data_IF_582774477024
#
_entry.id   IF_582774477024
#
_cell.length_a   1.000
_cell.length_b   1.000
_cell.length_c   1.000
_cell.angle_alpha   90.00
_cell.angle_beta   90.00
_cell.angle_gamma   90.00
#
_symmetry.space_group_name_H-M   'P 1'
#
loop_
_entity.id
_entity.type
_entity.pdbx_description
1 polymer ?
#
# COMPACT_ATOMS: atom_id res chain seq x y z
N UNK A 1 32.09 16.23 0.31
CA UNK A 1 31.22 16.11 -0.49
C UNK A 1 29.60 16.50 0.26
N UNK A 2 28.99 17.33 -0.23
CA UNK A 2 27.62 17.82 -0.11
C UNK A 2 26.10 16.41 -0.14
N UNK A 3 25.71 16.43 0.49
CA UNK A 3 24.48 15.81 0.99
C UNK A 3 23.36 15.60 -0.21
N UNK A 4 23.35 14.46 -1.25
CA UNK A 4 22.31 14.46 -2.41
C UNK A 4 21.38 15.30 -1.39
N UNK A 5 20.23 15.57 -2.49
CA UNK A 5 19.29 16.77 -1.73
C UNK A 5 17.85 15.84 -2.84
N UNK A 6 17.22 15.26 -1.84
CA UNK A 6 15.84 15.06 -2.28
C UNK A 6 14.31 15.35 -1.77
N UNK A 7 13.33 16.02 -2.95
CA UNK A 7 12.62 16.34 -2.12
C UNK A 7 11.25 15.14 -2.55
N UNK A 8 10.62 14.80 -1.37
CA UNK A 8 9.54 13.59 -1.43
C UNK A 8 8.39 14.74 -1.57
N UNK A 9 7.31 14.50 -2.40
CA UNK A 9 6.15 15.12 -2.84
C UNK A 9 4.91 14.10 -2.64
N UNK A 10 4.67 14.68 -1.31
CA UNK A 10 2.85 13.89 -1.04
C UNK A 10 1.90 14.40 -0.37
N UNK A 11 0.96 13.81 -1.18
CA UNK A 11 -0.36 14.64 0.11
C UNK A 11 -0.91 13.49 0.65
N UNK A 12 -0.27 13.51 2.24
CA UNK A 12 -0.35 12.86 3.25
C UNK A 12 -1.94 12.64 3.54
N UNK A 13 -2.56 11.69 4.05
CA UNK A 13 -4.52 11.22 3.97
C UNK A 13 -3.79 10.64 5.44
N UNK A 14 -3.36 10.61 5.90
CA UNK A 14 -3.12 10.17 7.64
C UNK A 14 -3.05 8.21 7.97
N UNK A 15 -2.90 7.60 6.56
CA UNK A 15 -3.21 6.39 6.36
C UNK A 15 -1.54 5.66 5.46
N UNK A 16 -1.78 5.14 4.95
CA UNK A 16 -1.15 4.12 3.82
C UNK A 16 0.09 4.81 2.95
N UNK A 17 -0.53 6.07 2.41
CA UNK A 17 0.44 6.91 2.08
C UNK A 17 1.27 7.85 2.07
N UNK A 18 0.91 8.36 3.96
CA UNK A 18 1.73 8.82 5.13
C UNK A 18 2.78 7.19 5.56
N UNK A 19 2.44 6.73 5.90
CA UNK A 19 3.26 5.59 5.76
C UNK A 19 4.19 5.41 5.15
N UNK A 20 3.93 5.50 4.06
CA UNK A 20 5.02 4.73 2.53
C UNK A 20 6.26 6.41 2.63
N UNK A 21 5.45 7.62 3.01
CA UNK A 21 6.19 8.63 3.02
C UNK A 21 7.16 8.44 3.86
N UNK A 22 6.86 7.97 4.75
CA UNK A 22 7.58 8.33 6.43
C UNK A 22 8.48 6.36 6.19
N UNK A 23 8.70 5.54 5.81
CA UNK A 23 9.30 5.13 5.70
C UNK A 23 10.44 5.18 4.64
N UNK A 24 9.87 5.73 3.47
CA UNK A 24 10.95 6.18 2.33
C UNK A 24 12.05 7.32 2.94
N UNK A 25 11.41 8.50 3.79
CA UNK A 25 12.13 9.60 4.32
C UNK A 25 13.30 9.15 5.46
N UNK A 26 12.91 7.73 6.21
CA UNK A 26 13.48 6.98 6.79
C UNK A 26 14.75 6.31 6.41
N UNK A 27 14.26 6.19 5.52
CA UNK A 27 15.69 5.29 4.78
C UNK A 27 16.62 6.20 3.81
N UNK A 28 15.65 7.10 3.45
CA UNK A 28 16.83 7.79 2.78
C UNK A 28 17.54 9.28 3.87
N UNK A 29 17.27 9.32 4.73
CA UNK A 29 18.11 10.17 6.01
C UNK A 29 19.44 9.04 6.29
N UNK A 30 18.76 7.94 6.72
CA UNK A 30 19.87 6.83 7.05
C UNK A 30 20.72 6.27 6.30
N UNK A 31 20.54 6.26 4.45
CA UNK A 31 21.53 7.01 3.85
C UNK A 31 22.25 7.74 3.81
N UNK A 32 22.08 9.57 4.52
CA UNK A 32 22.98 10.70 4.58
C UNK A 32 22.08 11.36 3.38
N UNK A 33 20.99 11.59 2.47
CA UNK A 33 20.67 12.50 1.51
C UNK A 33 19.98 13.40 3.14
N UNK A 34 19.67 14.68 2.27
CA UNK A 34 19.23 15.59 2.53
C UNK A 34 17.42 15.87 2.17
N UNK A 35 16.70 15.53 3.13
CA UNK A 35 15.28 14.89 2.72
C UNK A 35 14.26 16.43 2.65
N UNK A 36 14.10 17.06 2.26
CA UNK A 36 12.62 18.07 2.25
C UNK A 36 11.40 17.45 2.08
N UNK A 37 10.06 17.57 2.68
CA UNK A 37 8.86 16.70 2.64
C UNK A 37 8.03 17.51 1.99
N UNK A 38 7.63 17.68 0.95
CA UNK A 38 6.81 18.62 0.37
C UNK A 38 5.20 17.97 0.35
N UNK A 39 4.38 18.69 1.74
CA UNK A 39 3.02 18.38 1.66
C UNK A 39 2.33 19.07 0.91
N UNK A 40 1.55 18.38 -0.21
CA UNK A 40 0.21 19.21 -0.69
C UNK A 40 -1.32 18.95 -0.33
N UNK A 41 -1.24 20.27 0.41
CA UNK A 41 -2.66 21.05 1.05
C UNK A 41 -3.79 20.27 -0.02
N UNK A 42 -4.99 20.51 0.37
CA UNK A 42 -6.73 20.48 -0.18
C UNK A 42 -6.31 21.19 -0.72
N UNK A 43 -6.98 20.92 -1.91
CA UNK A 43 -7.30 22.21 -3.07
C UNK A 43 -8.50 22.89 -2.89
N UNK A 44 -8.40 24.25 -2.64
CA UNK A 44 -9.07 25.05 -2.54
C UNK A 44 -9.42 25.91 -4.01
N UNK A 45 -10.68 25.24 -4.31
CA UNK A 45 -10.94 25.91 -6.03
C UNK A 45 -10.79 27.15 -6.20
N UNK A 46 -10.45 28.55 -5.45
CA UNK A 46 -10.00 29.46 -5.65
C UNK A 46 -8.88 30.09 -6.18
N UNK A 47 -7.65 29.57 -5.24
CA UNK A 47 -5.96 29.65 -5.81
C UNK A 47 -5.49 29.22 -6.36
N UNK A 48 -6.05 28.06 -7.16
CA UNK A 48 -5.62 27.49 -8.14
C UNK A 48 -5.59 28.02 -9.59
N UNK A 49 -6.78 29.09 -10.30
CA UNK A 49 -6.55 29.63 -11.03
C UNK A 49 -5.69 30.31 -11.46
N UNK A 50 -5.76 31.78 -10.30
CA UNK A 50 -4.36 32.63 -10.03
C UNK A 50 -3.10 31.69 -9.95
N UNK A 51 -3.07 30.85 -9.53
CA UNK A 51 -1.69 29.95 -9.55
C UNK A 51 -1.70 29.70 -10.94
N UNK A 52 -2.01 28.83 -11.71
CA UNK A 52 -2.09 28.44 -13.17
C UNK A 52 -1.63 29.15 -13.92
N UNK A 53 -2.32 30.48 -13.84
CA UNK A 53 -1.73 31.95 -14.74
C UNK A 53 -0.56 32.63 -14.61
N UNK A 54 -0.05 31.78 -12.97
CA UNK A 54 1.23 32.60 -12.79
C UNK A 54 2.01 31.68 -13.48
N UNK A 55 1.77 30.59 -12.98
CA UNK A 55 2.78 29.41 -14.03
C UNK A 55 2.47 29.47 -15.02
N UNK A 56 1.75 29.71 -15.89
CA UNK A 56 1.77 30.34 -17.56
C UNK A 56 2.52 31.39 -17.54
N UNK A 57 2.58 32.50 -17.31
CA UNK A 57 3.47 33.74 -17.12
C UNK A 57 4.58 33.31 -17.16
N UNK A 58 5.05 32.60 -15.76
CA UNK A 58 6.67 32.28 -15.76
C UNK A 58 6.92 31.59 -16.75
N UNK A 59 6.15 30.18 -17.35
CA UNK A 59 6.08 29.35 -18.75
C UNK A 59 7.21 30.96 -19.84
N UNK A 60 6.20 31.26 -20.25
CA UNK A 60 6.53 32.75 -21.12
C UNK A 60 7.81 33.36 -20.42
N UNK A 61 7.82 34.01 -19.92
CA UNK A 61 8.98 34.65 -19.39
C UNK A 61 10.58 33.98 -19.37
N UNK A 62 10.19 32.76 -18.97
CA UNK A 62 11.55 31.63 -18.89
C UNK A 62 12.20 30.54 -19.66
N UNK A 63 11.01 30.79 -21.08
CA UNK A 63 11.53 30.73 -22.53
C UNK A 63 12.44 31.62 -23.00
N UNK A 64 12.57 32.82 -22.62
CA UNK A 64 13.56 33.69 -23.00
C UNK A 64 14.84 33.93 -22.22
N UNK A 65 14.71 33.18 -20.78
CA UNK A 65 16.28 33.15 -20.28
C UNK A 65 16.32 31.62 -20.33
N UNK A 66 17.40 31.34 -21.21
CA UNK A 66 18.35 29.99 -21.24
C UNK A 66 19.41 30.36 -20.18
N UNK A 67 19.24 30.45 -19.08
CA UNK A 67 20.36 30.44 -17.98
C UNK A 67 20.04 29.18 -17.18
N UNK A 68 20.75 28.30 -17.11
CA UNK A 68 20.40 26.74 -15.93
C UNK A 68 19.90 27.31 -14.76
N UNK A 69 18.95 27.58 -14.59
CA UNK A 69 18.44 27.22 -13.27
C UNK A 69 18.91 26.45 -12.51
N UNK A 70 19.36 27.03 -11.43
CA UNK A 70 19.87 25.89 -10.30
C UNK A 70 18.66 25.29 -9.74
N UNK A 71 18.22 23.52 -10.44
CA UNK A 71 17.74 23.30 -9.74
C UNK A 71 17.61 22.98 -8.20
N UNK A 72 16.69 23.17 -7.50
CA UNK A 72 16.69 23.03 -5.78
C UNK A 72 16.88 21.81 -5.45
N UNK A 73 16.83 20.42 -5.73
CA UNK A 73 16.99 19.15 -5.57
C UNK A 73 17.47 18.02 -6.20
N UNK A 74 18.44 17.79 -6.32
CA UNK A 74 18.76 16.75 -7.37
C UNK A 74 17.30 15.78 -7.74
N UNK A 75 17.05 15.15 -6.47
CA UNK A 75 15.57 14.32 -7.22
C UNK A 75 14.12 14.77 -6.59
N UNK A 76 13.26 14.48 -7.51
CA UNK A 76 11.91 15.12 -6.61
C UNK A 76 11.62 13.32 -6.79
N UNK A 77 10.48 13.29 -5.76
CA UNK A 77 9.81 11.86 -5.69
C UNK A 77 8.70 12.33 -5.15
N UNK A 78 7.73 12.39 -6.08
CA UNK A 78 6.54 12.10 -5.74
C UNK A 78 5.54 10.56 -5.88
N UNK A 79 4.64 10.94 -4.69
CA UNK A 79 4.49 9.75 -4.29
C UNK A 79 2.58 9.77 -4.75
N UNK A 80 2.33 8.68 -5.75
CA UNK A 80 0.50 8.73 -6.30
C UNK A 80 0.09 9.29 -7.27
N UNK A 81 0.65 11.03 -6.68
CA UNK A 81 0.12 12.20 -7.76
C UNK A 81 1.31 12.93 -8.35
N UNK A 82 0.68 13.03 -9.34
CA UNK A 82 1.95 13.67 -10.42
C UNK A 82 1.32 15.45 -9.91
N UNK A 83 2.68 16.19 -10.38
CA UNK A 83 2.71 17.52 -10.01
C UNK A 83 3.75 17.95 -10.86
N UNK A 84 2.54 18.60 -11.92
CA UNK A 84 2.97 19.10 -13.26
C UNK A 84 4.43 20.56 -12.67
N UNK A 85 4.05 21.27 -12.13
CA UNK A 85 4.60 22.47 -11.43
C UNK A 85 5.89 22.15 -10.97
N UNK A 86 6.12 20.76 -10.35
CA UNK A 86 7.42 20.87 -9.88
C UNK A 86 8.54 20.29 -10.23
N UNK A 87 8.13 19.55 -11.74
CA UNK A 87 9.34 19.20 -12.08
C UNK A 87 10.70 19.95 -12.25
N UNK A 88 10.14 21.19 -12.40
CA UNK A 88 11.32 22.03 -12.95
C UNK A 88 12.52 22.23 -11.34
N UNK A 89 11.82 22.23 -10.66
CA UNK A 89 12.49 21.91 -8.76
C UNK A 89 14.05 21.55 -9.03
N UNK A 90 14.01 19.99 -9.65
CA UNK A 90 14.79 18.92 -9.30
C UNK A 90 15.20 18.65 -10.70
N UNK A 91 16.63 18.08 -10.88
CA UNK A 91 17.39 17.59 -11.73
C UNK A 91 16.57 15.72 -12.53
N UNK A 92 16.37 15.44 -11.60
CA UNK A 92 15.74 14.02 -11.65
C UNK A 92 14.32 14.13 -11.27
N UNK A 93 12.76 13.44 -11.90
CA UNK A 93 11.90 13.46 -11.27
C UNK A 93 11.45 11.79 -11.44
N UNK A 94 11.14 10.88 -9.99
CA UNK A 94 10.47 9.66 -9.69
C UNK A 94 9.42 10.04 -9.41
N UNK A 95 8.81 8.92 -9.65
CA UNK A 95 7.13 8.89 -9.49
C UNK A 95 7.42 7.62 -9.33
N UNK A 96 6.53 7.26 -7.96
CA UNK A 96 6.27 5.82 -7.75
C UNK A 96 4.50 6.03 -7.01
N UNK A 97 4.02 5.50 -7.82
CA UNK A 97 2.46 5.17 -8.09
C UNK A 97 2.18 3.96 -7.22
N UNK A 98 0.74 4.32 -6.97
CA UNK A 98 -0.17 3.34 -6.57
C UNK A 98 -1.35 3.12 -7.82
N UNK A 99 -1.09 1.94 -8.27
CA UNK A 99 -2.00 1.77 -9.51
C UNK A 99 -3.76 2.26 -9.98
N UNK A 100 -4.05 1.77 -8.12
CA UNK A 100 -5.59 2.22 -8.51
C UNK A 100 -5.74 3.31 -7.95
N UNK A 101 -4.46 4.30 -7.52
CA UNK A 101 -5.14 5.77 -7.86
C UNK A 101 -4.51 6.69 -8.58
N UNK A 102 -3.44 6.00 -9.49
CA UNK A 102 -3.14 6.91 -10.61
C UNK A 102 -4.49 7.20 -11.68
N UNK A 103 -4.62 8.34 -11.61
CA UNK A 103 -6.04 8.94 -12.62
C UNK A 103 -5.14 8.99 -14.26
N UNK A 104 -5.94 8.55 -14.87
CA UNK A 104 -5.72 8.27 -16.70
C UNK A 104 -4.93 10.01 -17.44
N UNK A 105 -5.79 10.76 -16.51
CA UNK A 105 -5.51 11.62 -17.06
C UNK A 105 -3.60 12.26 -16.95
N UNK A 106 -3.09 11.75 -16.18
CA UNK A 106 -1.63 11.59 -15.57
C UNK A 106 -1.12 10.87 -16.33
N UNK A 107 -1.26 9.87 -17.08
CA UNK A 107 -0.63 8.94 -18.51
C UNK A 107 0.00 10.19 -19.15
N UNK A 108 -0.37 11.30 -19.99
CA UNK A 108 0.39 12.04 -20.61
C UNK A 108 1.77 12.58 -19.94
N UNK A 109 2.15 12.68 -19.00
CA UNK A 109 2.78 13.41 -17.40
C UNK A 109 3.66 12.48 -17.57
N UNK A 110 3.81 10.80 -18.09
CA UNK A 110 5.08 10.12 -17.56
C UNK A 110 5.75 10.06 -18.55
N UNK A 111 5.74 10.59 -19.31
CA UNK A 111 7.27 10.61 -20.76
C UNK A 111 8.41 11.97 -19.85
N UNK A 112 7.57 12.51 -19.04
CA UNK A 112 8.47 13.52 -17.99
C UNK A 112 9.16 12.60 -16.48
N UNK A 113 8.95 11.62 -16.52
CA UNK A 113 9.60 11.28 -15.45
C UNK A 113 10.90 10.80 -16.14
N UNK A 114 12.37 10.71 -15.56
CA UNK A 114 13.92 9.87 -15.55
C UNK A 114 12.75 8.50 -15.12
N UNK A 115 12.18 8.15 -14.26
CA UNK A 115 11.77 6.80 -13.92
C UNK A 115 10.65 6.73 -13.12
N UNK A 116 9.82 5.15 -13.05
CA UNK A 116 9.13 4.92 -12.56
C UNK A 116 9.41 4.19 -11.48
N UNK A 117 9.25 4.41 -10.16
CA UNK A 117 9.69 3.05 -8.85
C UNK A 117 8.50 2.52 -8.69
N UNK A 118 7.91 1.22 -8.90
CA UNK A 118 6.88 0.29 -8.72
C UNK A 118 7.41 -0.50 -7.48
N UNK A 119 6.27 -0.81 -6.67
CA UNK A 119 6.28 -1.70 -5.24
C UNK A 119 6.53 -3.09 -6.05
N UNK A 120 5.19 -2.95 -6.85
CA UNK A 120 5.26 -4.89 -7.24
C UNK A 120 5.55 -5.44 -9.02
N UNK A 121 5.37 -6.62 -9.01
CA UNK A 121 5.51 -6.97 -10.28
C UNK A 121 4.38 -6.41 -11.10
N UNK A 122 3.46 -6.91 -10.43
CA UNK A 122 1.99 -6.35 -11.33
C UNK A 122 2.32 -4.67 -11.66
N UNK A 123 2.60 -3.61 -10.99
CA UNK A 123 2.86 -2.42 -11.26
C UNK A 123 4.14 -1.95 -12.31
N UNK A 124 5.11 -3.04 -12.15
CA UNK A 124 5.40 -3.23 -13.25
C UNK A 124 5.07 -3.32 -14.79
N UNK A 125 4.46 -4.49 -15.03
CA UNK A 125 3.68 -5.15 -16.04
C UNK A 125 2.78 -3.83 -16.49
N UNK A 126 1.88 -2.65 -15.60
CA UNK A 126 0.88 -2.10 -15.97
C UNK A 126 1.89 -0.39 -16.78
N UNK A 127 2.86 -0.16 -15.62
CA UNK A 127 3.48 0.89 -16.24
C UNK A 127 4.45 0.81 -17.22
N UNK A 128 5.17 -0.78 -17.35
CA UNK A 128 6.02 -0.71 -18.93
C UNK A 128 5.13 -1.23 -19.83
N UNK A 129 3.46 -1.19 -19.89
CA UNK A 129 2.56 -1.35 -21.08
C UNK A 129 2.65 0.25 -21.24
N UNK A 130 2.64 1.30 -20.75
CA UNK A 130 2.85 2.47 -20.39
C UNK A 130 3.82 2.99 -21.43
N UNK A 131 4.84 2.23 -21.46
CA UNK A 131 6.48 2.64 -22.10
C UNK A 131 7.20 3.32 -21.25
N UNK A 132 6.70 3.35 -20.05
CA UNK A 132 8.11 4.08 -18.94
C UNK A 132 8.73 3.25 -18.27
N UNK A 133 9.27 4.00 -18.53
CA UNK A 133 11.00 3.22 -18.19
C UNK A 133 10.58 3.18 -16.41
N UNK A 134 10.67 1.57 -15.79
CA UNK A 134 10.56 1.13 -14.55
C UNK A 134 11.25 0.28 -13.80
N UNK A 135 11.67 1.05 -12.68
CA UNK A 135 11.95 -0.21 -11.86
C UNK A 135 11.59 -0.96 -10.76
N UNK A 136 11.54 -2.13 -10.44
CA UNK A 136 11.13 -2.74 -9.69
C UNK A 136 11.85 -2.25 -8.18
N UNK A 137 11.39 -1.68 -7.23
CA UNK A 137 12.27 -1.04 -6.48
C UNK A 137 11.56 -2.43 -5.25
N UNK A 138 10.22 -3.15 -5.09
CA UNK A 138 9.12 -3.22 -4.49
C UNK A 138 8.97 -2.42 -3.04
N UNK A 139 8.46 -2.95 -1.60
CA UNK A 139 8.52 -2.28 -0.99
C UNK A 139 8.51 -3.03 0.92
N UNK A 140 8.10 -2.37 1.88
CA UNK A 140 7.91 -3.18 2.84
C UNK A 140 6.95 -2.26 3.63
N UNK A 141 6.37 -2.70 4.69
CA UNK A 141 5.81 -2.30 6.06
C UNK A 141 6.09 -2.33 7.55
N UNK A 142 5.82 -1.87 8.53
CA UNK A 142 6.07 -2.00 9.79
C UNK A 142 5.82 -3.21 10.52
N UNK A 143 7.29 -3.71 11.24
CA UNK A 143 7.04 -4.61 12.19
C UNK A 143 6.18 -4.71 13.07
N UNK A 144 5.03 -5.98 12.86
CA UNK A 144 3.74 -5.86 13.90
C UNK A 144 3.65 -6.94 14.91
N UNK A 145 4.86 -7.12 14.86
CA UNK A 145 5.32 -8.67 15.78
C UNK A 145 4.93 -7.72 16.94
N UNK A 146 4.28 -9.10 18.37
CA UNK A 146 4.19 -8.36 19.92
C UNK A 146 4.32 -9.80 20.27
N UNK A 147 5.43 -9.95 21.26
CA UNK A 147 5.78 -11.65 22.04
C UNK A 147 4.93 -11.41 22.87
N UNK A 148 4.54 -12.99 23.63
CA UNK A 148 4.01 -13.08 24.39
C UNK A 148 2.24 -12.82 24.89
N UNK A 149 1.60 -12.48 23.49
CA UNK A 149 0.65 -12.78 23.23
C UNK A 149 -0.63 -13.84 22.90
N UNK A 150 -1.32 -14.55 24.05
CA UNK A 150 -2.31 -15.14 24.12
C UNK A 150 -2.97 -15.61 22.38
N UNK A 151 -3.24 -16.89 21.80
CA UNK A 151 -4.08 -16.97 21.03
C UNK A 151 -5.50 -16.86 21.22
N UNK A 152 -6.23 -16.47 20.28
CA UNK A 152 -8.20 -16.59 20.52
C UNK A 152 -8.39 -17.08 19.41
N UNK A 153 -9.32 -17.98 19.91
CA UNK A 153 -10.32 -18.36 18.88
C UNK A 153 -10.69 -17.33 17.95
N UNK A 154 -10.29 -17.79 16.62
CA UNK A 154 -11.35 -16.47 15.64
C UNK A 154 -10.87 -16.04 14.30
N UNK A 155 -11.29 -14.82 13.61
CA UNK A 155 -10.62 -14.15 12.60
C UNK A 155 -10.15 -13.05 13.24
N UNK A 156 -9.02 -12.30 12.38
CA UNK A 156 -9.01 -11.26 12.31
C UNK A 156 -9.04 -10.68 10.72
N UNK A 157 -9.66 -9.09 10.60
CA UNK A 157 -9.62 -8.43 9.56
C UNK A 157 -9.71 -7.10 10.03
N UNK A 158 -8.38 -6.57 9.49
CA UNK A 158 -7.82 -4.77 9.81
C UNK A 158 -8.15 -4.21 8.28
N UNK A 159 -9.80 -3.55 7.57
CA UNK A 159 -9.41 -3.37 6.73
C UNK A 159 -9.14 -1.70 6.60
N UNK A 160 -9.02 -0.55 7.90
CA UNK A 160 -8.55 0.46 8.14
C UNK A 160 -9.63 1.18 7.40
N UNK A 161 -9.62 2.20 6.95
CA UNK A 161 -10.36 3.53 5.87
C UNK A 161 -10.44 2.96 5.27
N UNK A 162 -10.15 1.79 4.36
CA UNK A 162 -10.86 1.55 2.86
C UNK A 162 -11.91 0.63 2.73
N UNK A 163 -12.60 1.12 1.43
CA UNK A 163 -13.45 0.18 1.27
C UNK A 163 -13.33 -1.30 0.28
N UNK A 164 -12.19 -1.08 0.00
CA UNK A 164 -11.88 -1.67 -1.37
C UNK A 164 -11.37 -3.63 -0.45
N UNK A 165 -11.66 -3.61 0.76
CA UNK A 165 -11.46 -4.87 1.49
C UNK A 165 -12.44 -5.80 1.52
N UNK A 166 -13.17 -6.10 1.14
CA UNK A 166 -13.95 -7.76 0.95
C UNK A 166 -14.88 -7.43 2.04
N UNK A 167 -15.24 -6.52 3.45
CA UNK A 167 -15.38 -6.57 4.64
C UNK A 167 -16.64 -6.38 4.60
N UNK A 168 -17.53 -6.32 3.62
CA UNK A 168 -19.10 -6.45 3.65
C UNK A 168 -19.46 -7.32 3.12
N UNK A 169 -18.69 -8.29 2.07
CA UNK A 169 -18.71 -9.53 1.53
C UNK A 169 -18.45 -10.69 2.59
N UNK A 170 -17.27 -10.66 3.64
CA UNK A 170 -17.15 -11.08 4.39
C UNK A 170 -18.01 -11.11 5.82
N UNK A 171 -18.77 -9.90 6.42
CA UNK A 171 -20.21 -10.16 7.25
C UNK A 171 -21.21 -10.79 6.70
N UNK A 172 -21.51 -10.81 5.70
CA UNK A 172 -22.70 -11.77 4.96
C UNK A 172 -22.04 -13.35 4.71
N UNK A 173 -20.68 -13.22 4.83
CA UNK A 173 -20.52 -15.16 4.39
C UNK A 173 -21.00 -15.24 6.25
N UNK A 174 -20.21 -14.24 7.21
CA UNK A 174 -20.33 -15.05 8.71
C UNK A 174 -21.81 -15.10 8.91
N UNK A 175 -22.60 -14.23 8.36
CA UNK A 175 -24.48 -14.54 9.10
C UNK A 175 -24.58 -16.02 8.31
N UNK A 176 -24.41 -16.62 7.34
CA UNK A 176 -24.57 -17.76 7.26
C UNK A 176 -23.92 -19.19 7.60
N UNK A 177 -23.03 -18.53 8.45
CA UNK A 177 -22.25 -19.68 9.50
C UNK A 177 -22.67 -19.23 11.08
N UNK A 178 -23.45 -19.46 11.23
CA UNK A 178 -23.18 -18.99 12.90
C UNK A 178 -22.18 -20.10 13.73
N UNK A 179 -22.27 -20.96 13.14
CA UNK A 179 -21.23 -22.01 14.19
C UNK A 179 -19.81 -21.76 14.09
N UNK A 180 -19.39 -20.83 13.26
CA UNK A 180 -18.12 -20.31 12.82
C UNK A 180 -17.78 -19.58 14.19
N UNK A 181 -16.14 -19.42 14.76
CA UNK A 181 -15.67 -18.44 15.95
C UNK A 181 -15.75 -17.17 15.03
N UNK A 182 -15.60 -16.25 15.92
CA UNK A 182 -15.82 -14.56 16.14
C UNK A 182 -14.70 -14.32 14.77
N UNK A 183 -15.57 -13.40 14.12
CA UNK A 183 -14.60 -12.65 13.02
C UNK A 183 -14.67 -10.90 13.43
N UNK A 184 -13.23 -10.70 13.99
CA UNK A 184 -12.89 -9.26 15.14
C UNK A 184 -12.44 -8.72 13.79
N UNK A 185 -13.34 -7.32 13.60
CA UNK A 185 -12.90 -6.57 12.40
C UNK A 185 -12.88 -5.32 12.55
N UNK A 186 -11.59 -4.84 12.75
CA UNK A 186 -11.70 -3.09 13.05
C UNK A 186 -11.53 -1.76 11.77
N UNK A 187 -12.65 -1.66 11.41
CA UNK A 187 -13.03 -0.37 10.57
C UNK A 187 -13.35 0.32 10.90
N UNK A 188 -12.53 1.32 10.30
CA UNK A 188 -12.75 2.86 11.03
C UNK A 188 -13.19 3.62 9.99
N UNK A 189 -13.87 3.24 8.86
CA UNK A 189 -14.79 3.70 7.83
C UNK A 189 -16.28 4.42 8.35
N UNK A 190 -16.52 5.96 8.43
CA UNK A 190 -16.88 6.51 9.31
C UNK A 190 -18.69 6.94 8.18
N UNK A 191 -18.58 6.47 6.96
CA UNK A 191 -19.93 6.61 6.07
C UNK A 191 -19.99 5.15 5.27
N UNK A 192 -20.33 4.07 5.69
CA UNK A 192 -20.96 3.04 5.69
C UNK A 192 -21.83 2.66 6.42
N UNK A 193 -23.25 2.03 5.70
CA UNK A 193 -23.97 1.23 6.25
C UNK A 193 -23.88 0.15 6.49
N UNK A 194 -23.92 -0.45 7.13
CA UNK A 194 -23.35 -2.02 7.91
C UNK A 194 -24.48 -2.71 8.40
N UNK A 195 -24.85 -3.70 7.67
CA UNK A 195 -26.11 -5.02 8.08
C UNK A 195 -25.87 -4.97 9.45
N UNK A 196 -27.19 -5.54 9.75
CA UNK A 196 -27.18 -6.20 11.29
C UNK A 196 -25.77 -7.15 11.42
N UNK A 197 -25.24 -6.85 12.55
CA UNK A 197 -24.31 -7.70 12.53
C UNK A 197 -24.63 -9.17 13.14
N UNK A 198 -24.33 -10.47 12.64
CA UNK A 198 -24.34 -11.67 13.38
C UNK A 198 -23.77 -11.65 14.82
N UNK A 199 -24.16 -12.62 15.43
CA UNK A 199 -23.99 -12.73 16.89
C UNK A 199 -22.21 -12.68 17.27
N UNK A 200 -21.73 -14.05 15.43
CA UNK A 200 -20.55 -14.29 15.62
C UNK A 200 -19.51 -12.99 14.95
N UNK A 201 -20.19 -11.77 14.86
CA UNK A 201 -19.07 -10.83 14.20
C UNK A 201 -18.99 -9.76 15.31
N UNK A 202 -17.51 -9.42 15.64
CA UNK A 202 -17.26 -8.30 16.61
C UNK A 202 -16.72 -6.86 15.48
N UNK A 203 -17.55 -6.16 15.65
CA UNK A 203 -17.17 -4.66 14.57
C UNK A 203 -16.46 -3.78 15.91
N UNK A 204 -14.96 -3.14 15.71
CA UNK A 204 -14.44 -2.18 16.31
C UNK A 204 -14.59 -0.77 15.43
N UNK A 205 -15.23 0.12 15.75
CA UNK A 205 -15.35 1.05 14.78
C UNK A 205 -14.53 2.27 15.72
N UNK A 206 -14.65 2.14 16.68
CA UNK A 206 -14.00 3.33 17.63
C UNK A 206 -12.28 3.60 17.51
N UNK A 207 -12.18 4.50 18.02
CA UNK A 207 -10.84 4.62 18.02
C UNK A 207 -9.67 3.80 18.88
N UNK A 208 -8.89 3.58 18.22
CA UNK A 208 -8.46 2.10 19.40
C UNK A 208 -6.55 2.64 19.05
N UNK A 209 -5.67 2.33 19.90
CA UNK A 209 -4.23 3.27 20.17
C UNK A 209 -3.31 2.19 19.25
N UNK A 210 -2.45 2.49 18.97
CA UNK A 210 -1.27 1.15 17.98
C UNK A 210 -1.07 0.20 18.90
N UNK A 211 -0.88 0.23 20.44
CA UNK A 211 -0.16 -0.65 21.22
C UNK A 211 -2.06 -2.03 20.88
N UNK A 212 -2.71 -1.52 21.52
CA UNK A 212 -3.70 -1.83 21.62
C UNK A 212 -4.40 -2.66 20.45
N UNK A 213 -4.38 -2.13 19.40
CA UNK A 213 -4.82 -2.42 17.32
C UNK A 213 -3.48 -3.90 17.81
N UNK A 214 -2.27 -3.55 17.92
CA UNK A 214 -1.05 -4.86 17.86
C UNK A 214 -1.50 -5.72 18.66
N UNK A 215 -1.78 -5.60 19.77
CA UNK A 215 -2.19 -7.18 20.36
C UNK A 215 -3.33 -7.61 19.82
N UNK A 216 -4.33 -6.83 19.42
CA UNK A 216 -5.19 -7.46 19.14
C UNK A 216 -4.65 -8.72 17.36
N UNK A 217 -4.15 -7.94 16.95
CA UNK A 217 -3.83 -8.61 15.28
C UNK A 217 -3.06 -9.64 15.91
N UNK A 218 -1.85 -9.36 17.16
CA UNK A 218 -1.15 -10.47 17.40
C UNK A 218 -1.83 -11.67 18.05
N UNK A 219 -3.17 -11.83 18.74
CA UNK A 219 -4.16 -12.63 19.54
C UNK A 219 -4.96 -13.57 18.48
N UNK A 220 -4.96 -13.01 17.10
CA UNK A 220 -5.52 -13.95 16.43
C UNK A 220 -4.55 -14.90 15.10
N UNK A 221 -4.77 -15.86 14.89
CA UNK A 221 -3.98 -16.82 14.28
C UNK A 221 -4.13 -17.05 12.75
N UNK A 222 -5.20 -16.33 12.37
CA UNK A 222 -5.82 -16.38 11.25
C UNK A 222 -5.98 -14.87 10.45
N UNK A 223 -5.90 -13.96 9.78
CA UNK A 223 -5.97 -13.31 9.52
C UNK A 223 -6.27 -13.03 8.05
N UNK A 224 -7.54 -12.37 7.44
CA UNK A 224 -8.05 -12.25 6.37
C UNK A 224 -8.01 -11.02 5.54
N UNK A 225 -7.50 -10.92 4.89
CA UNK A 225 -7.02 -10.48 4.13
C UNK A 225 -7.55 -9.83 2.16
N UNK A 226 -8.96 -9.94 2.52
CA UNK A 226 -9.65 -10.26 0.81
C UNK A 226 -9.80 -8.95 0.03
N UNK A 227 -8.21 -7.99 0.32
CA UNK A 227 -8.38 -6.97 -0.90
C UNK A 227 -8.93 -6.93 -2.03
N UNK A 228 -9.38 -6.14 -2.75
CA UNK A 228 -9.82 -6.08 -4.19
C UNK A 228 -8.84 -5.64 -5.10
N UNK A 229 -8.21 -4.56 -4.15
CA UNK A 229 -6.73 -4.32 -5.36
C UNK A 229 -6.20 -3.87 -4.07
N UNK A 230 -4.72 -3.53 -4.46
CA UNK A 230 -3.80 -2.71 -3.47
C UNK A 230 -2.49 -1.88 -4.41
N UNK A 231 -1.94 -0.90 -3.62
CA UNK A 231 -0.91 -0.04 -4.88
C UNK A 231 0.33 -1.06 -4.30
N UNK A 232 0.22 -1.34 -2.78
CA UNK A 232 1.66 -2.42 -2.06
C UNK A 232 0.99 -3.37 -1.53
N UNK A 233 -0.08 -3.08 -0.49
CA UNK A 233 -0.40 -4.71 0.17
C UNK A 233 0.14 -4.45 1.76
N UNK A 234 -0.76 -3.02 2.70
CA UNK A 234 0.46 -3.16 3.69
C UNK A 234 -0.29 -3.86 4.71
N UNK A 235 -1.58 -3.90 4.91
CA UNK A 235 -2.30 -5.17 6.08
C UNK A 235 -2.23 -6.20 5.17
N UNK A 236 -1.99 -6.77 4.71
CA UNK A 236 -1.33 -7.74 4.14
C UNK A 236 0.34 -8.33 4.38
N UNK A 237 1.38 -7.06 4.42
CA UNK A 237 2.92 -7.24 5.01
C UNK A 237 2.86 -7.35 6.23
N UNK A 238 2.02 -6.16 6.92
CA UNK A 238 1.52 -6.31 8.37
C UNK A 238 1.53 -7.76 9.02
N UNK A 239 0.33 -8.21 8.01
CA UNK A 239 -0.09 -9.82 8.64
C UNK A 239 0.68 -10.69 8.53
N UNK A 240 2.04 -10.69 7.19
CA UNK A 240 3.21 -11.64 7.16
C UNK A 240 4.08 -11.51 8.68
N UNK A 241 4.09 -10.03 9.03
CA UNK A 241 5.15 -9.72 10.23
C UNK A 241 5.27 -10.51 11.71
N UNK A 242 3.71 -10.63 11.92
CA UNK A 242 3.45 -11.19 13.07
C UNK A 242 3.77 -12.66 12.57
N UNK A 243 3.92 -13.51 11.78
CA UNK A 243 3.92 -14.80 11.41
C UNK A 243 2.94 -15.89 11.43
N UNK A 244 1.78 -14.87 11.45
CA UNK A 244 0.19 -15.51 11.30
C UNK A 244 -0.08 -16.03 10.11
N UNK A 245 -1.14 -16.69 10.09
CA UNK A 245 -1.52 -17.31 8.39
C UNK A 245 -2.78 -16.18 7.95
N UNK A 246 -2.08 -15.36 7.08
CA UNK A 246 -2.87 -14.70 6.16
C UNK A 246 -3.61 -15.70 4.75
N UNK A 247 -4.79 -14.62 4.62
CA UNK A 247 -5.75 -15.44 3.68
C UNK A 247 -6.33 -13.65 2.97
N UNK A 248 -6.34 -14.59 1.63
CA UNK A 248 -6.12 -13.14 0.82
C UNK A 248 -7.20 -13.51 -0.82
N UNK A 249 -7.21 -12.86 -1.33
CA UNK A 249 -7.32 -13.28 -2.68
C UNK A 249 -6.68 -14.02 -3.73
N UNK A 250 -6.79 -14.96 -4.72
CA UNK A 250 -5.33 -14.81 -5.88
C UNK A 250 -5.36 -13.88 -7.37
N UNK A 251 -5.88 -12.77 -6.54
CA UNK A 251 -5.44 -11.68 -7.78
C UNK A 251 -4.46 -10.52 -7.82
N UNK A 252 -4.05 -9.91 -8.22
CA UNK A 252 -2.73 -9.30 -8.50
C UNK A 252 -3.00 -7.94 -7.44
N UNK A 253 -2.10 -7.51 -6.94
CA UNK A 253 -0.62 -7.96 -6.79
C UNK A 253 -0.98 -8.73 -5.08
N UNK A 254 -1.96 -8.75 -4.69
CA UNK A 254 -2.20 -9.81 -3.31
C UNK A 254 -1.23 -10.93 -3.30
N UNK A 255 -1.24 -11.93 -4.68
CA UNK A 255 -0.87 -13.02 -4.66
C UNK A 255 0.67 -13.36 -4.93
N UNK A 256 0.93 -11.66 -4.84
CA UNK A 256 2.78 -11.84 -5.02
C UNK A 256 3.26 -11.78 -3.76
N UNK A 257 2.41 -11.10 -2.99
CA UNK A 257 2.89 -11.48 -1.40
C UNK A 257 2.58 -12.31 -0.77
N UNK A 258 1.53 -12.80 -0.85
CA UNK A 258 1.04 -14.23 -0.16
C UNK A 258 0.82 -15.12 -1.43
N UNK A 259 1.87 -15.84 -0.88
CA UNK A 259 1.73 -17.38 -1.76
C UNK A 259 1.43 -18.64 -0.89
N UNK A 260 0.88 -19.83 -1.63
CA UNK A 260 0.81 -21.08 -0.74
C UNK A 260 2.02 -21.69 0.28
N UNK A 261 3.19 -20.94 0.11
CA UNK A 261 4.06 -21.26 1.00
C UNK A 261 3.72 -20.49 2.49
N UNK A 262 3.32 -19.52 2.31
CA UNK A 262 3.34 -18.63 3.71
C UNK A 262 1.47 -17.91 3.63
N UNK A 263 0.85 -18.44 3.45
CA UNK A 263 -0.46 -17.99 3.39
C UNK A 263 -1.53 -19.13 2.46
N UNK A 264 -2.71 -18.37 2.86
CA UNK A 264 -3.76 -18.96 1.55
C UNK A 264 -4.52 -18.30 0.57
N UNK A 265 -4.50 -18.73 -0.42
CA UNK A 265 -5.02 -18.09 -1.41
C UNK A 265 -6.20 -18.12 -1.94
N UNK A 266 -7.18 -17.26 -2.30
CA UNK A 266 -8.59 -17.77 -2.16
C UNK A 266 -9.09 -17.31 -4.03
N UNK A 267 -9.84 -18.23 -4.36
CA UNK A 267 -9.99 -18.10 -5.74
C UNK A 267 -10.90 -16.78 -6.05
N UNK A 268 -10.80 -15.98 -6.46
CA UNK A 268 -11.06 -14.56 -7.28
C UNK A 268 -11.55 -14.11 -8.47
N UNK A 269 -12.70 -13.62 -8.86
CA UNK A 269 -12.72 -13.41 -10.20
C UNK A 269 -12.50 -11.73 -10.19
N UNK A 270 -12.45 -11.41 -11.95
CA UNK A 270 -12.25 -9.41 -11.89
C UNK A 270 -13.40 -9.05 -11.74
N UNK A 271 -13.90 -8.23 -10.95
CA UNK A 271 -14.87 -7.05 -10.71
C UNK A 271 -15.01 -5.91 -10.83
N UNK A 272 -13.98 -5.21 -12.26
CA UNK A 272 -14.37 -4.47 -12.77
C UNK A 272 -12.80 -3.92 -12.59
N UNK A 273 -12.57 -2.28 -13.03
CA UNK A 273 -11.41 -1.50 -12.60
C UNK A 273 -11.57 -0.37 -12.15
N UNK A 274 -10.61 -0.19 -10.95
CA UNK A 274 -10.37 1.08 -10.55
C UNK A 274 -8.72 1.90 -11.04
N UNK A 275 -9.29 3.04 -12.03
CA UNK A 275 -8.24 3.40 -12.65
C UNK A 275 -7.13 2.39 -13.61
N UNK A 276 -6.01 1.95 -13.31
CA UNK A 276 -5.34 1.39 -14.39
C UNK A 276 -5.66 0.03 -13.58
N UNK A 277 -5.63 -0.41 -12.09
CA UNK A 277 -5.69 -1.78 -11.39
C UNK A 277 -7.15 -2.34 -11.66
N UNK A 278 -6.99 -3.86 -11.73
CA UNK A 278 -8.56 -4.10 -11.83
C UNK A 278 -8.54 -4.94 -10.29
N UNK A 279 -9.74 -5.00 -10.13
CA UNK A 279 -10.50 -5.10 -8.79
C UNK A 279 -10.45 -6.69 -9.07
N UNK A 280 -10.56 -7.23 -7.72
CA UNK A 280 -11.33 -8.90 -7.66
C UNK A 280 -12.33 -8.73 -6.40
N UNK A 281 -13.44 -9.53 -6.49
CA UNK A 281 -13.63 -10.25 -5.34
C UNK A 281 -13.69 -11.02 -5.65
N UNK A 282 -13.44 -12.28 -4.67
CA UNK A 282 -13.57 -13.58 -4.30
C UNK A 282 -14.38 -14.23 -4.23
N UNK A 283 -14.58 -15.90 -4.58
CA UNK A 283 -15.80 -16.55 -4.46
C UNK A 283 -15.72 -17.01 -3.45
N UNK A 284 -17.06 -16.57 -3.53
CA UNK A 284 -17.60 -16.86 -1.94
C UNK A 284 -17.71 -18.77 -1.17
N UNK A 285 -17.56 -19.66 -2.16
CA UNK A 285 -17.39 -20.96 -2.12
C UNK A 285 -16.50 -21.21 -1.91
N UNK A 286 -14.91 -20.24 -2.16
CA UNK A 286 -13.81 -20.95 -2.43
C UNK A 286 -13.30 -19.57 -1.08
N UNK A 287 -14.18 -18.75 -0.75
CA UNK A 287 -13.65 -18.52 0.77
C UNK A 287 -14.27 -19.00 1.98
N UNK A 288 -15.08 -19.56 2.21
CA UNK A 288 -15.89 -20.83 2.60
C UNK A 288 -14.80 -21.96 2.81
N UNK A 289 -14.38 -22.64 2.11
CA UNK A 289 -13.53 -23.54 1.56
C UNK A 289 -12.24 -23.22 2.41
N UNK A 290 -11.55 -22.04 2.50
CA UNK A 290 -10.60 -21.46 3.11
C UNK A 290 -10.53 -21.21 4.46
N UNK A 291 -11.60 -20.39 4.88
CA UNK A 291 -11.90 -20.74 6.21
C UNK A 291 -12.22 -22.06 7.26
N UNK A 292 -12.93 -23.25 6.47
CA UNK A 292 -13.29 -24.40 6.66
C UNK A 292 -11.82 -25.47 6.98
N UNK A 293 -10.69 -24.94 5.75
CA UNK A 293 -9.72 -25.60 5.73
C UNK A 293 -8.79 -24.85 6.99
N UNK A 294 -8.47 -23.82 7.55
CA UNK A 294 -8.36 -22.70 8.17
C UNK A 294 -8.47 -23.17 9.99
N UNK A 295 -9.86 -23.89 10.08
CA UNK A 295 -10.34 -24.28 10.93
C UNK A 295 -9.93 -25.75 11.32
N UNK A 296 -9.74 -26.35 10.31
CA UNK A 296 -9.00 -27.56 10.10
C UNK A 296 -7.65 -27.71 9.99
N UNK A 297 -6.75 -26.41 10.42
CA UNK A 297 -5.66 -26.78 10.21
C UNK A 297 -4.49 -27.19 11.42
N UNK A 298 -4.09 -28.62 11.18
CA UNK A 298 -2.93 -28.58 11.70
C UNK A 298 -1.97 -27.52 12.42
N UNK A 299 -1.79 -27.87 13.90
CA UNK A 299 -0.77 -27.02 14.71
C UNK A 299 0.55 -26.64 13.38
N UNK A 300 0.60 -27.82 13.20
CA UNK A 300 2.13 -27.84 12.53
C UNK A 300 2.07 -27.07 11.05
N UNK A 301 1.07 -27.28 10.37
CA UNK A 301 0.76 -26.35 9.24
C UNK A 301 1.20 -25.01 9.39
N UNK A 302 0.12 -24.67 10.31
CA UNK A 302 -0.33 -23.16 10.97
C UNK A 302 1.46 -22.78 11.29
N UNK A 303 1.85 -23.21 11.59
CA UNK A 303 3.51 -23.01 12.50
C UNK A 303 4.58 -22.58 11.43
N UNK A 304 4.46 -23.86 10.06
CA UNK A 304 5.19 -23.83 9.21
C UNK A 304 4.82 -22.58 8.30
N UNK A 305 3.50 -22.13 7.57
CA UNK A 305 3.13 -21.10 7.33
C UNK A 305 3.26 -19.85 8.03
N UNK A 306 3.40 -19.65 9.07
CA UNK A 306 3.74 -18.62 9.78
C UNK A 306 5.09 -18.69 9.97
N UNK A 307 6.21 -19.31 9.62
CA UNK A 307 7.34 -19.49 9.98
C UNK A 307 7.92 -18.93 8.59
N UNK A 308 7.67 -19.00 7.58
CA UNK A 308 7.47 -19.02 6.20
C UNK A 308 7.67 -17.49 5.83
N UNK A 309 6.10 -17.08 6.72
CA UNK A 309 5.34 -16.00 6.67
C UNK A 309 6.25 -14.80 6.87
N UNK A 310 7.23 -14.98 8.31
CA UNK A 310 8.04 -14.09 8.94
C UNK A 310 8.84 -14.44 8.62
N UNK A 311 9.79 -15.09 7.52
CA UNK A 311 11.12 -15.25 6.92
C UNK A 311 11.11 -14.20 5.74
N UNK A 312 10.37 -14.51 4.70
CA UNK A 312 9.69 -13.86 4.22
C UNK A 312 9.89 -12.12 3.81
N UNK A 313 8.68 -11.61 5.28
CA UNK A 313 8.79 -10.42 6.04
C UNK A 313 10.49 -10.06 6.28
N UNK A 314 10.99 -10.43 6.63
CA UNK A 314 12.25 -10.38 7.48
C UNK A 314 13.37 -10.23 6.16
N UNK A 315 13.46 -11.09 5.29
CA UNK A 315 14.07 -10.69 4.28
C UNK A 315 14.21 -9.74 3.37
N UNK A 316 12.71 -9.52 2.97
CA UNK A 316 11.88 -8.02 2.22
C UNK A 316 11.88 -6.88 3.05
N UNK A 317 11.95 -6.54 4.54
CA UNK A 317 12.59 -5.53 5.25
C UNK A 317 13.93 -5.43 4.96
N UNK A 318 14.81 -6.19 4.84
CA UNK A 318 16.19 -5.94 5.06
C UNK A 318 16.47 -5.44 3.15
N UNK A 319 15.75 -6.39 2.52
CA UNK A 319 16.47 -6.06 0.94
C UNK A 319 15.57 -5.03 0.54
N UNK A 320 14.63 -4.28 1.23
CA UNK A 320 13.94 -2.78 0.20
C UNK A 320 14.90 -1.69 0.44
N UNK A 321 15.67 -1.51 1.47
CA UNK A 321 16.15 -0.12 1.66
C UNK A 321 17.60 -0.11 -0.01
N UNK A 322 18.07 -1.43 0.33
CA UNK A 322 18.96 -1.51 -0.69
C UNK A 322 18.62 -1.57 -1.95
N UNK A 323 17.00 -1.93 -2.42
CA UNK A 323 16.82 -1.94 -3.54
C UNK A 323 16.33 -0.73 -4.19
N UNK A 324 16.08 0.22 -3.14
CA UNK A 324 15.65 1.92 -3.73
C UNK A 324 16.76 2.44 -3.77
N UNK A 325 17.56 2.80 -2.86
CA UNK A 325 18.89 3.40 -2.79
C UNK A 325 19.44 2.57 -4.12
N UNK A 326 19.91 1.70 -4.13
CA UNK A 326 20.70 1.32 -5.70
C UNK A 326 19.52 1.67 -7.06
N UNK A 327 18.62 1.43 -6.95
CA UNK A 327 17.41 2.40 -7.79
C UNK A 327 18.00 3.82 -8.16
N UNK A 328 17.91 4.74 -7.08
CA UNK A 328 17.89 5.84 -6.68
C UNK A 328 19.46 6.34 -7.36
N UNK A 329 20.50 5.53 -6.75
CA UNK A 329 21.65 5.70 -7.49
C UNK A 329 22.06 5.79 -8.94
N UNK A 330 21.08 4.93 -9.60
CA UNK A 330 21.23 4.51 -11.35
C UNK A 330 20.31 5.75 -12.06
N UNK A 331 20.06 6.67 -11.25
CA UNK A 331 19.58 8.04 -12.01
C UNK A 331 21.00 9.15 -12.31
N UNK A 332 22.15 8.87 -11.09
CA UNK A 332 22.96 9.68 -11.43
C UNK A 332 23.61 9.78 -12.56
#
# INVERSE_FOLDING_TARGET
MHARSVNLIVRSNGAGLTRDMELLAGVLRGAGYDVTVTHMGHRGRLSNRLKRLHARLRRLWRGWRRGVLNARYDVNIMLEHVRPELFAQAQRNVLIPNPEWFEQKWIRELPRFDRVFVKTRHGERLFGALQCPTTLIGFTSEDCRRGGVPLQPGFFHGPGRSGNKGTLPLIELWSRHPEWPTLTIVWRRKRVEIPPLPANVRLIRDFMDEDELRRLQNSHAFHLCPSQTEGYGHSLVESLSLGQVTITVDGEPMNELVTPERGVLVAAHAAGKQELATLYDFDTAAMEAAVERCLAMPEEERTRLGLHARAWYDANREAFPRRFLDALAALA
#
